data_IF_260224229597
#
_entry.id   IF_260224229597
#
_cell.length_a   1.000
_cell.length_b   1.000
_cell.length_c   1.000
_cell.angle_alpha   90.00
_cell.angle_beta   90.00
_cell.angle_gamma   90.00
#
_symmetry.space_group_name_H-M   'P 1'
#
loop_
_entity.id
_entity.type
_entity.pdbx_description
1 polymer ?
#
# COMPACT_ATOMS: atom_id res chain seq x y z
N UNK A 1 -8.01 32.93 21.64
CA UNK A 1 -6.69 32.16 22.61
C UNK A 1 -7.67 30.85 22.35
N UNK A 2 -8.46 29.96 21.53
CA UNK A 2 -9.22 29.07 21.44
C UNK A 2 -8.12 27.80 21.36
N UNK A 3 -7.10 27.89 19.99
CA UNK A 3 -6.04 26.26 20.04
C UNK A 3 -5.13 26.02 21.37
N UNK A 4 -5.13 27.19 22.04
CA UNK A 4 -4.51 26.38 23.36
C UNK A 4 -5.52 25.75 24.42
N UNK A 5 -6.59 26.11 24.52
CA UNK A 5 -7.65 25.75 25.41
C UNK A 5 -7.91 24.12 24.80
N UNK A 6 -7.81 24.08 23.49
CA UNK A 6 -8.40 22.95 22.65
C UNK A 6 -7.47 21.79 22.74
N UNK A 7 -5.92 22.31 23.05
CA UNK A 7 -4.73 21.69 23.25
C UNK A 7 -4.67 20.68 24.60
N UNK A 8 -4.88 21.79 25.39
CA UNK A 8 -5.32 21.53 26.64
C UNK A 8 -6.31 20.70 26.90
N UNK A 9 -7.57 20.62 26.44
CA UNK A 9 -8.13 19.48 26.54
C UNK A 9 -7.97 18.67 26.11
N UNK A 10 -6.80 18.45 24.95
CA UNK A 10 -6.30 16.72 24.31
C UNK A 10 -7.34 16.85 22.78
N UNK A 11 -7.78 17.76 22.65
CA UNK A 11 -8.43 17.50 20.80
C UNK A 11 -7.75 17.88 19.55
N UNK A 12 -7.08 18.48 19.94
CA UNK A 12 -5.96 18.92 18.99
C UNK A 12 -4.62 18.64 19.55
N UNK A 13 -3.98 17.83 18.70
CA UNK A 13 -2.88 16.85 18.75
C UNK A 13 -1.66 18.45 18.49
N UNK A 14 -0.89 18.06 19.72
CA UNK A 14 -0.13 19.47 19.76
C UNK A 14 1.40 18.73 19.80
N UNK A 15 2.43 19.16 18.77
CA UNK A 15 3.47 18.40 18.23
C UNK A 15 3.67 18.25 16.75
N UNK A 16 4.88 17.68 16.73
CA UNK A 16 5.23 17.26 14.80
C UNK A 16 4.54 16.04 14.85
N UNK A 17 3.39 16.67 13.58
CA UNK A 17 2.40 15.08 13.09
C UNK A 17 3.78 14.06 12.93
N UNK A 18 3.48 12.89 13.78
CA UNK A 18 3.88 11.45 13.69
C UNK A 18 3.53 11.28 12.10
N UNK A 19 4.87 11.05 11.34
CA UNK A 19 4.65 10.60 9.89
C UNK A 19 4.04 9.49 10.25
N UNK A 20 3.06 9.30 9.20
CA UNK A 20 2.29 8.06 9.72
C UNK A 20 3.07 6.60 9.67
N UNK A 21 3.22 6.08 10.52
CA UNK A 21 4.30 5.05 11.38
C UNK A 21 3.45 4.04 9.93
N UNK A 22 4.12 2.87 8.82
CA UNK A 22 4.36 2.20 8.39
C UNK A 22 3.97 1.11 9.05
N UNK A 23 2.87 0.63 10.00
CA UNK A 23 2.25 -0.60 10.61
C UNK A 23 3.14 -1.56 9.75
N UNK A 24 4.39 -2.05 10.95
CA UNK A 24 5.04 -3.57 9.98
C UNK A 24 4.06 -4.69 11.38
N UNK A 25 3.64 -5.61 9.98
CA UNK A 25 3.36 -6.91 10.87
C UNK A 25 4.44 -7.34 11.34
N UNK A 26 3.73 -8.51 12.10
CA UNK A 26 5.03 -9.47 13.03
C UNK A 26 5.34 -10.27 12.42
N UNK A 27 5.17 -10.34 10.87
CA UNK A 27 6.15 -11.37 9.56
C UNK A 27 6.86 -10.28 9.40
N UNK A 28 7.18 -8.99 9.61
CA UNK A 28 8.20 -7.91 9.26
C UNK A 28 7.87 -7.35 8.11
N UNK A 29 6.66 -8.17 7.62
CA UNK A 29 6.38 -7.36 6.23
C UNK A 29 5.96 -5.42 6.66
N UNK A 30 6.00 -4.94 5.51
CA UNK A 30 5.38 -3.41 5.41
C UNK A 30 4.52 -3.12 4.88
N UNK A 31 3.34 -2.80 5.70
CA UNK A 31 1.96 -2.02 4.80
C UNK A 31 1.84 -1.15 4.04
N UNK A 32 1.53 -0.94 2.63
CA UNK A 32 1.49 0.40 1.93
C UNK A 32 0.24 0.38 1.89
N UNK A 33 -0.08 1.62 2.65
CA UNK A 33 -1.93 1.96 2.46
C UNK A 33 -2.38 2.95 1.40
N UNK A 34 -2.76 2.26 0.39
CA UNK A 34 -3.46 2.56 -1.07
C UNK A 34 -4.41 3.47 -0.42
N UNK A 35 -5.39 4.38 -0.85
CA UNK A 35 -6.85 4.77 -1.31
C UNK A 35 -7.04 5.20 -2.71
N UNK A 36 -8.58 3.85 -2.47
CA UNK A 36 -8.92 3.95 -3.80
C UNK A 36 -10.62 4.56 -3.61
N UNK A 37 -11.82 4.62 -5.07
CA UNK A 37 -12.47 4.78 -4.56
C UNK A 37 -13.07 3.62 -4.50
N UNK A 38 -14.22 3.22 -3.32
CA UNK A 38 -14.90 1.98 -3.37
C UNK A 38 -15.74 1.20 -4.34
N UNK A 39 -16.25 2.02 -5.33
CA UNK A 39 -16.44 1.09 -6.55
C UNK A 39 -15.26 0.76 -7.56
N UNK A 40 -14.22 1.61 -8.17
CA UNK A 40 -12.95 1.24 -8.61
C UNK A 40 -12.46 -0.29 -7.97
N UNK A 41 -12.52 0.38 -6.46
CA UNK A 41 -11.71 -1.06 -5.99
C UNK A 41 -12.11 -2.30 -6.14
N UNK A 42 -13.89 -2.30 -6.10
CA UNK A 42 -14.91 -3.51 -6.37
C UNK A 42 -14.45 -3.72 -7.90
N UNK A 43 -14.34 -2.86 -8.84
CA UNK A 43 -14.33 -3.02 -10.25
C UNK A 43 -12.48 -4.03 -10.41
N UNK A 44 -11.33 -3.35 -9.63
CA UNK A 44 -10.13 -3.97 -10.13
C UNK A 44 -10.21 -5.41 -9.52
N UNK A 45 -10.87 -5.65 -7.78
CA UNK A 45 -11.09 -7.27 -6.97
C UNK A 45 -11.86 -7.82 -8.01
N UNK A 46 -12.85 -7.69 -8.59
CA UNK A 46 -13.49 -8.52 -9.84
C UNK A 46 -12.40 -8.81 -10.70
N UNK A 47 -11.80 -7.78 -11.41
CA UNK A 47 -11.08 -8.01 -12.94
C UNK A 47 -9.39 -8.91 -12.56
N UNK A 48 -8.91 -8.57 -11.59
CA UNK A 48 -8.12 -9.68 -11.07
C UNK A 48 -8.25 -11.06 -10.66
N UNK A 49 -9.74 -11.23 -10.44
CA UNK A 49 -9.97 -12.74 -9.78
C UNK A 49 -10.72 -13.26 -10.72
N UNK A 50 -11.65 -12.47 -12.00
CA UNK A 50 -11.58 -13.43 -13.42
C UNK A 50 -10.59 -14.01 -14.14
N UNK A 51 -9.32 -13.17 -14.12
CA UNK A 51 -7.92 -13.58 -14.48
C UNK A 51 -7.20 -14.94 -13.76
N UNK A 52 -7.84 -15.30 -13.01
CA UNK A 52 -7.35 -16.28 -11.95
C UNK A 52 -6.11 -15.79 -11.29
N UNK A 53 -5.93 -14.82 -10.91
CA UNK A 53 -4.83 -14.50 -10.07
C UNK A 53 -5.45 -14.67 -8.59
N UNK A 54 -4.38 -15.60 -7.77
CA UNK A 54 -5.09 -15.56 -6.44
C UNK A 54 -4.99 -14.89 -5.04
N UNK A 55 -4.53 -13.66 -5.66
CA UNK A 55 -4.51 -12.32 -4.04
C UNK A 55 -3.92 -11.09 -4.90
N UNK A 56 -4.93 -10.32 -4.23
CA UNK A 56 -4.10 -8.85 -4.33
C UNK A 56 -2.93 -8.05 -4.28
N UNK A 57 -2.11 -8.96 -3.21
CA UNK A 57 -1.13 -8.40 -3.07
C UNK A 57 0.03 -9.46 -4.28
N UNK A 58 -0.67 -10.68 -5.41
CA UNK A 58 0.38 -11.01 -6.29
C UNK A 58 -0.45 -10.28 -7.26
N UNK A 59 -1.41 -10.04 -7.92
CA UNK A 59 -1.72 -8.98 -8.80
C UNK A 59 -1.07 -7.60 -8.54
N UNK A 60 -0.33 -7.05 -7.49
CA UNK A 60 -0.06 -5.47 -7.02
C UNK A 60 1.54 -5.94 -7.83
N UNK A 61 1.77 -7.08 -7.00
CA UNK A 61 3.50 -7.29 -7.42
C UNK A 61 3.79 -7.60 -8.85
N UNK A 62 2.82 -8.40 -9.52
CA UNK A 62 3.09 -8.71 -10.92
C UNK A 62 2.86 -7.42 -11.64
N UNK A 63 2.01 -6.12 -11.20
CA UNK A 63 1.88 -4.87 -12.01
C UNK A 63 2.95 -3.80 -11.74
N UNK A 64 3.86 -3.79 -10.37
CA UNK A 64 4.80 -3.20 -10.41
C UNK A 64 6.15 -3.58 -11.00
N UNK A 65 5.93 -4.97 -11.01
CA UNK A 65 7.25 -5.76 -11.67
C UNK A 65 7.00 -5.16 -13.16
N UNK A 66 5.73 -5.49 -14.10
CA UNK A 66 5.51 -4.70 -15.35
C UNK A 66 6.09 -3.17 -15.76
N UNK A 67 5.40 -2.66 -14.66
CA UNK A 67 5.88 -1.23 -14.96
C UNK A 67 7.55 -0.97 -14.22
N UNK A 68 8.23 -1.69 -13.39
CA UNK A 68 9.50 -1.32 -13.37
C UNK A 68 10.54 -2.19 -14.26
N UNK A 69 9.88 -2.92 -14.93
CA UNK A 69 10.49 -3.41 -16.04
C UNK A 69 10.27 -2.30 -17.61
N UNK A 70 9.07 -1.77 -17.46
CA UNK A 70 9.21 -0.82 -18.85
C UNK A 70 9.67 0.42 -18.59
N UNK A 71 10.62 0.87 -17.15
CA UNK A 71 10.95 1.79 -16.60
C UNK A 71 12.56 1.70 -17.05
N UNK A 72 12.51 0.43 -17.35
CA UNK A 72 14.60 0.13 -17.30
C UNK A 72 14.78 -0.08 -15.95
N UNK A 73 14.45 -0.19 -14.74
CA UNK A 73 14.86 -0.21 -13.48
C UNK A 73 15.07 -1.92 -13.49
N UNK A 74 16.06 -2.45 -13.92
CA UNK A 74 15.71 -4.06 -13.87
C UNK A 74 16.04 -4.72 -12.59
N UNK A 75 16.97 -4.22 -11.53
CA UNK A 75 17.58 -4.53 -10.40
C UNK A 75 16.21 -4.96 -9.60
N UNK A 76 15.44 -3.49 -9.96
CA UNK A 76 14.33 -3.45 -8.75
C UNK A 76 13.24 -4.21 -8.85
N UNK A 77 13.41 -4.41 -10.28
CA UNK A 77 12.01 -5.53 -11.15
C UNK A 77 12.07 -6.55 -11.28
N UNK A 78 13.64 -7.23 -10.64
CA UNK A 78 13.82 -8.50 -10.51
C UNK A 78 13.33 -9.12 -8.92
N UNK A 79 13.46 -7.96 -7.45
CA UNK A 79 12.59 -8.19 -6.51
C UNK A 79 11.43 -8.12 -6.30
N UNK A 80 10.29 -7.91 -7.40
CA UNK A 80 9.07 -8.01 -7.77
C UNK A 80 8.91 -8.69 -8.52
N UNK A 81 9.70 -9.95 -9.50
CA UNK A 81 9.11 -11.13 -10.09
C UNK A 81 8.76 -11.96 -9.50
N UNK A 82 7.57 -12.41 -10.32
CA UNK A 82 6.47 -13.80 -10.04
C UNK A 82 7.43 -14.98 -9.86
N UNK A 83 7.55 -15.24 -8.53
CA UNK A 83 8.65 -16.56 -7.85
C UNK A 83 7.13 -17.62 -8.03
N UNK A 84 7.68 -18.48 -8.38
CA UNK A 84 6.13 -19.68 -8.63
C UNK A 84 6.45 -20.05 -7.42
N UNK A 85 5.99 -19.79 -6.46
CA UNK A 85 5.42 -20.73 -5.23
C UNK A 85 4.96 -21.88 -5.70
N UNK A 86 6.60 -23.19 -5.41
CA UNK A 86 5.80 -24.68 -5.21
C UNK A 86 5.22 -24.88 -4.97
#
# INVERSE_FOLDING_TARGET
KWKIREAEAGRVPVGPRPEREVKVGEDGKRVIPLSFDAEDLAALDKAWRDAGIPSRTRFFKRAVHRELTAMGATEAAARFSPKEEE
#
